data_IF_841727805944
#
_entry.id   IF_841727805944
#
_cell.length_a   1.000
_cell.length_b   1.000
_cell.length_c   1.000
_cell.angle_alpha   90.00
_cell.angle_beta   90.00
_cell.angle_gamma   90.00
#
_symmetry.space_group_name_H-M   'P 1'
#
loop_
_entity.id
_entity.type
_entity.pdbx_description
1 polymer ?
#
# COMPACT_ATOMS: atom_id res chain seq x y z
N UNK A 1 23.16 0.98 -16.42
CA UNK A 1 22.33 0.73 -15.40
C UNK A 1 21.52 -0.33 -15.64
N UNK A 2 21.24 -1.22 -14.96
CA UNK A 2 20.58 -2.61 -14.87
C UNK A 2 19.31 -2.18 -15.78
N UNK A 3 18.97 -3.75 -16.53
CA UNK A 3 17.39 -3.05 -16.86
C UNK A 3 16.79 -3.32 -16.01
N UNK A 4 16.69 -4.20 -14.67
CA UNK A 4 16.07 -4.27 -13.11
C UNK A 4 15.74 -3.12 -12.60
N UNK A 5 16.98 -2.43 -12.46
CA UNK A 5 17.07 -1.12 -11.64
C UNK A 5 15.84 -0.15 -11.92
N UNK A 6 16.35 0.33 -13.58
CA UNK A 6 15.52 0.86 -14.23
C UNK A 6 13.93 0.51 -13.94
N UNK A 7 13.33 -0.43 -14.15
CA UNK A 7 12.16 -1.24 -14.16
C UNK A 7 12.03 -0.57 -12.45
N UNK A 8 12.62 -0.66 -11.34
CA UNK A 8 12.00 -0.52 -10.46
C UNK A 8 11.96 0.69 -9.73
N UNK A 9 12.83 1.61 -10.69
CA UNK A 9 11.86 3.34 -10.36
C UNK A 9 10.99 3.72 -11.22
N UNK A 10 10.87 2.92 -12.42
CA UNK A 10 9.49 3.10 -13.20
C UNK A 10 8.11 2.75 -12.21
N UNK A 11 8.21 1.13 -11.60
CA UNK A 11 7.28 0.65 -10.21
C UNK A 11 7.13 2.03 -9.42
N UNK A 12 8.50 2.63 -8.60
CA UNK A 12 7.94 3.68 -7.70
C UNK A 12 6.96 4.88 -8.51
N UNK A 13 7.47 5.30 -9.53
CA UNK A 13 6.71 6.19 -9.81
C UNK A 13 5.30 5.90 -10.30
N UNK A 14 4.85 4.28 -10.58
CA UNK A 14 3.72 3.87 -10.88
C UNK A 14 3.05 3.81 -9.39
N UNK A 15 3.42 3.35 -8.45
CA UNK A 15 2.99 3.38 -7.02
C UNK A 15 2.70 4.52 -6.61
N UNK A 16 3.42 5.65 -6.32
CA UNK A 16 3.37 7.14 -6.14
C UNK A 16 2.18 8.02 -6.88
N UNK A 17 1.61 7.29 -8.26
CA UNK A 17 0.48 7.62 -8.84
C UNK A 17 -0.85 6.87 -8.20
N UNK A 18 -0.32 5.80 -8.25
CA UNK A 18 -1.59 4.79 -7.81
C UNK A 18 -1.79 5.01 -6.49
N UNK A 19 -1.02 5.48 -5.54
CA UNK A 19 -1.43 6.12 -4.05
C UNK A 19 -2.37 7.16 -4.00
N UNK A 20 -1.98 8.33 -5.02
CA UNK A 20 -2.35 9.61 -5.22
C UNK A 20 -4.53 8.53 -5.54
N UNK A 21 -4.57 8.15 -6.33
CA UNK A 21 -5.52 7.39 -7.10
C UNK A 21 -6.26 6.91 -5.90
N UNK A 22 -5.42 6.01 -4.85
CA UNK A 22 -6.07 5.05 -3.72
C UNK A 22 -6.96 6.39 -2.57
N UNK A 23 -6.20 7.16 -2.37
CA UNK A 23 -6.16 8.69 -1.83
C UNK A 23 -7.49 9.20 -2.28
N UNK A 24 -7.78 9.10 -3.62
CA UNK A 24 -9.06 9.40 -3.96
C UNK A 24 -10.33 8.10 -4.03
N UNK A 25 -10.21 7.37 -4.05
CA UNK A 25 -11.07 6.25 -4.24
C UNK A 25 -11.49 6.68 -2.51
N UNK A 26 -10.93 6.50 -1.57
CA UNK A 26 -10.84 6.53 0.08
C UNK A 26 -11.42 7.52 0.58
N UNK A 27 -11.75 9.02 -0.47
CA UNK A 27 -12.38 10.18 0.11
C UNK A 27 -13.98 9.76 -0.87
N UNK A 28 -14.66 8.77 -1.02
CA UNK A 28 -15.85 8.78 -2.10
C UNK A 28 -16.85 8.35 -0.51
N UNK A 29 -18.19 9.09 -0.91
CA UNK A 29 -19.23 9.18 -0.31
C UNK A 29 -19.52 7.69 0.87
N UNK A 30 -19.21 6.53 0.11
CA UNK A 30 -19.25 5.27 0.46
C UNK A 30 -18.41 4.56 1.27
N UNK A 31 -18.69 4.09 2.49
CA UNK A 31 -17.53 3.63 3.45
C UNK A 31 -17.16 2.34 3.05
N UNK A 32 -17.61 1.65 2.60
CA UNK A 32 -17.17 0.72 1.45
C UNK A 32 -16.04 1.28 0.47
N UNK A 33 -15.77 2.60 0.01
CA UNK A 33 -15.10 2.35 -1.06
C UNK A 33 -13.95 3.54 0.03
N UNK A 34 -14.41 3.83 0.91
CA UNK A 34 -13.14 4.64 1.74
C UNK A 34 -12.22 3.63 2.43
N UNK A 35 -12.83 2.01 2.58
CA UNK A 35 -12.20 1.23 3.03
C UNK A 35 -11.39 0.48 2.01
N UNK A 36 -12.04 0.39 0.91
CA UNK A 36 -10.91 -0.26 -0.11
C UNK A 36 -9.66 0.73 -0.72
N UNK A 37 -9.78 1.91 -0.53
CA UNK A 37 -9.25 2.98 -0.40
C UNK A 37 -8.26 3.31 0.45
N UNK A 38 -8.54 2.93 1.48
CA UNK A 38 -7.43 2.92 2.29
C UNK A 38 -6.91 1.71 2.40
N UNK A 39 -7.27 0.42 2.12
CA UNK A 39 -6.25 -0.71 2.29
C UNK A 39 -5.60 -0.75 0.34
N UNK A 40 -6.51 -0.25 -0.35
CA UNK A 40 -5.45 -0.23 -1.55
C UNK A 40 -4.15 0.60 -1.09
N UNK A 41 -3.97 1.89 -0.53
CA UNK A 41 -2.85 2.74 -0.04
C UNK A 41 -2.10 2.32 0.49
N UNK A 42 -2.30 0.99 2.21
CA UNK A 42 -1.46 0.38 3.02
C UNK A 42 -0.70 -0.44 1.79
N UNK A 43 -1.20 -1.18 0.93
CA UNK A 43 -0.48 -1.86 0.16
C UNK A 43 0.14 -1.33 -0.73
N UNK A 44 -0.02 -0.19 -1.42
CA UNK A 44 0.65 0.95 -2.20
C UNK A 44 2.24 1.50 -1.52
N UNK A 45 1.88 1.36 -0.12
CA UNK A 45 2.82 2.43 1.02
C UNK A 45 4.01 0.48 1.08
N UNK A 46 3.69 -0.67 1.34
CA UNK A 46 4.28 -1.33 1.51
C UNK A 46 4.95 -2.09 0.57
N UNK A 47 4.98 -2.42 -0.39
CA UNK A 47 5.24 -2.20 -1.89
C UNK A 47 6.30 -1.28 -2.24
N UNK A 48 5.69 0.19 -1.82
CA UNK A 48 7.43 0.91 -2.20
C UNK A 48 8.51 0.75 -0.64
N UNK A 49 7.98 0.10 0.60
CA UNK A 49 9.12 -0.26 1.52
C UNK A 49 10.00 -1.30 1.21
N UNK A 50 9.04 -2.49 0.43
CA UNK A 50 10.02 -3.33 0.13
C UNK A 50 11.10 -2.96 -0.99
N UNK A 51 10.56 -2.17 -1.94
CA UNK A 51 11.75 -1.92 -2.99
C UNK A 51 12.50 -0.99 -2.29
N UNK A 52 12.32 0.24 -1.47
CA UNK A 52 13.44 1.00 -0.94
C UNK A 52 13.99 -0.34 -0.08
N UNK A 53 13.79 -0.94 1.04
CA UNK A 53 15.23 -2.23 1.27
C UNK A 53 15.59 -2.66 0.42
N UNK A 54 15.13 -2.85 -0.88
CA UNK A 54 15.82 -3.81 -2.44
C UNK A 54 17.05 -2.55 -2.73
N UNK A 55 16.60 -1.53 -3.01
CA UNK A 55 17.68 -0.59 -3.69
C UNK A 55 18.64 0.19 -2.47
N UNK A 56 18.23 0.50 -1.23
CA UNK A 56 19.06 1.30 -0.10
C UNK A 56 19.97 0.12 0.68
N UNK A 57 19.54 -1.12 0.46
CA UNK A 57 19.83 -2.11 1.52
C UNK A 57 19.29 -1.78 3.62
N UNK A 58 17.92 -0.96 3.42
CA UNK A 58 17.28 -0.45 4.53
C UNK A 58 16.71 -1.56 5.43
N UNK A 59 16.98 -2.27 6.29
CA UNK A 59 16.44 -3.74 6.99
C UNK A 59 15.35 -3.58 7.86
N UNK A 60 15.05 -2.03 8.38
CA UNK A 60 13.27 -1.75 8.76
C UNK A 60 12.28 -1.82 7.64
N UNK A 61 12.64 -1.22 7.07
CA UNK A 61 11.93 -1.13 5.93
C UNK A 61 10.73 -2.40 5.56
N UNK A 62 11.46 -3.46 5.71
CA UNK A 62 10.75 -4.72 5.29
C UNK A 62 10.14 -5.22 6.53
N UNK A 63 10.55 -5.37 7.64
CA UNK A 63 9.75 -5.18 9.06
C UNK A 63 8.54 -4.58 8.92
N UNK A 64 8.13 -3.35 8.84
CA UNK A 64 7.40 -2.63 8.47
C UNK A 64 6.37 -2.91 7.62
N UNK A 65 6.73 -3.26 6.40
CA UNK A 65 5.95 -3.65 4.97
C UNK A 65 5.34 -4.81 5.86
N UNK A 66 6.09 -6.02 5.92
CA UNK A 66 5.17 -7.08 6.41
C UNK A 66 4.47 -6.75 7.71
N UNK A 67 4.13 -5.62 8.72
CA UNK A 67 3.28 -5.57 9.48
C UNK A 67 2.14 -4.55 8.97
N UNK A 68 2.52 -4.35 8.20
CA UNK A 68 1.47 -3.26 7.12
C UNK A 68 0.45 -4.05 6.37
N UNK A 69 1.65 -5.27 5.94
CA UNK A 69 0.25 -6.18 5.05
C UNK A 69 -0.21 -7.31 5.65
N UNK A 70 -0.06 -7.56 6.71
CA UNK A 70 -0.72 -8.67 7.96
C UNK A 70 -1.62 -7.53 8.77
N UNK A 71 -1.49 -6.73 9.51
CA UNK A 71 -2.29 -5.60 9.87
C UNK A 71 -3.49 -5.05 8.87
N UNK A 72 -3.19 -4.93 7.47
CA UNK A 72 -4.13 -4.21 7.17
C UNK A 72 -5.78 -5.09 6.57
N UNK A 73 -5.50 -6.20 6.03
CA UNK A 73 -6.71 -6.76 6.10
C UNK A 73 -7.59 -7.36 7.12
N UNK A 74 -6.67 -7.24 8.53
CA UNK A 74 -7.40 -7.35 9.73
C UNK A 74 -8.24 -6.54 9.92
N UNK A 75 -7.88 -4.84 10.50
CA UNK A 75 -8.08 -3.47 10.09
C UNK A 75 -9.59 -3.92 9.39
N UNK A 76 -9.69 -3.93 7.99
CA UNK A 76 -10.63 -3.97 6.89
C UNK A 76 -11.49 -5.03 6.81
N UNK A 77 -11.39 -6.51 7.71
CA UNK A 77 -12.27 -7.52 8.17
C UNK A 77 -13.06 -7.11 9.57
N UNK A 78 -12.26 -6.49 10.63
CA UNK A 78 -12.79 -5.93 11.80
C UNK A 78 -13.90 -4.95 11.17
N UNK A 79 -13.74 -3.98 10.39
CA UNK A 79 -15.11 -2.95 9.67
C UNK A 79 -15.76 -3.96 9.01
N UNK A 80 -15.91 -3.81 8.37
CA UNK A 80 -16.68 -4.92 7.51
C UNK A 80 -17.79 -5.78 8.29
N UNK A 81 -17.43 -6.73 9.29
CA UNK A 81 -18.13 -7.10 10.28
C UNK A 81 -18.92 -5.72 11.28
N UNK A 82 -18.49 -5.07 11.44
CA UNK A 82 -19.51 -3.86 12.39
C UNK A 82 -20.02 -3.11 11.12
N UNK A 83 -19.92 -2.89 9.53
CA UNK A 83 -20.67 -2.83 8.79
C UNK A 83 -21.66 -3.33 8.33
N UNK A 84 -21.72 -4.59 8.64
CA UNK A 84 -22.72 -6.05 8.17
C UNK A 84 -23.75 -6.12 9.16
N UNK A 85 -23.46 -5.74 10.19
CA UNK A 85 -25.14 -6.14 11.41
C UNK A 85 -25.03 -7.44 11.50
#
# INVERSE_FOLDING_TARGET
MDLLMISEYILLASLAVFSIAAVRIATRKSIGMGLVGISAFSLAIATILILINRIYGVGFCRDIAYALVLLGPVGTIAFARVLRG
#
